data_IF_546330008991
#
_entry.id   IF_546330008991
#
_cell.length_a   1.000
_cell.length_b   1.000
_cell.length_c   1.000
_cell.angle_alpha   90.00
_cell.angle_beta   90.00
_cell.angle_gamma   90.00
#
_symmetry.space_group_name_H-M   'P 1'
#
loop_
_entity.id
_entity.type
_entity.pdbx_description
1 polymer ?
#
# COMPACT_ATOMS: atom_id res chain seq x y z
N UNK A 1 0.22 -21.95 0.29
CA UNK A 1 -0.65 -20.71 0.33
C UNK A 1 -1.14 -20.33 -1.14
N UNK A 2 -2.60 -20.18 -0.96
CA UNK A 2 -3.48 -19.78 -2.60
C UNK A 2 -3.19 -18.17 -2.75
N UNK A 3 -2.78 -18.10 -4.05
CA UNK A 3 -2.90 -16.50 -4.85
C UNK A 3 -3.71 -15.61 -3.89
N UNK A 4 -4.75 -15.51 -3.56
CA UNK A 4 -5.95 -15.47 -3.17
C UNK A 4 -5.39 -14.80 -1.60
N UNK A 5 -5.37 -15.81 -0.78
CA UNK A 5 -4.51 -15.63 0.39
C UNK A 5 -3.33 -15.07 0.70
N UNK A 6 -2.42 -14.93 -0.10
CA UNK A 6 -1.49 -14.04 -0.30
C UNK A 6 -1.73 -12.61 -0.85
N UNK A 7 -3.03 -12.58 -1.40
CA UNK A 7 -2.98 -10.97 -1.91
C UNK A 7 -3.81 -10.85 -0.60
N UNK A 8 -5.02 -11.35 0.11
CA UNK A 8 -5.18 -11.24 1.54
C UNK A 8 -4.38 -10.24 2.27
N UNK A 9 -3.54 -11.34 2.76
CA UNK A 9 -2.35 -10.76 3.75
C UNK A 9 -1.41 -9.68 2.90
N UNK A 10 -1.41 -8.96 1.85
CA UNK A 10 -0.98 -7.64 1.65
C UNK A 10 -2.12 -7.18 1.49
N UNK A 11 -3.12 -7.07 1.95
CA UNK A 11 -3.90 -5.60 1.89
C UNK A 11 -4.54 -5.70 3.27
N UNK A 12 -4.19 -6.76 4.01
CA UNK A 12 -4.29 -6.56 5.01
C UNK A 12 -2.91 -6.06 5.83
N UNK A 13 -1.72 -5.83 5.67
CA UNK A 13 -1.02 -5.52 5.94
C UNK A 13 -1.25 -4.08 5.49
N UNK A 14 -1.71 -3.95 4.60
CA UNK A 14 -1.46 -1.89 4.31
C UNK A 14 -2.41 -1.56 4.53
N UNK A 15 -3.29 -2.13 5.25
CA UNK A 15 -4.71 -1.55 5.71
C UNK A 15 -4.54 -0.63 6.74
N UNK A 16 -3.38 -0.58 7.25
CA UNK A 16 -3.14 0.01 9.18
C UNK A 16 -1.78 1.27 8.10
N UNK A 17 -2.19 2.51 8.34
CA UNK A 17 -0.97 3.56 7.81
C UNK A 17 -0.08 3.94 8.56
N UNK A 18 0.33 2.90 10.14
CA UNK A 18 1.79 2.64 10.33
C UNK A 18 2.44 2.21 9.41
N UNK A 19 2.04 0.35 9.52
CA UNK A 19 2.90 0.22 8.16
C UNK A 19 3.17 0.54 7.04
N UNK A 20 2.20 1.39 6.38
CA UNK A 20 2.45 1.66 5.52
C UNK A 20 2.95 3.01 5.32
N UNK A 21 3.61 4.00 6.56
CA UNK A 21 4.59 4.95 7.00
C UNK A 21 6.02 3.94 7.22
N UNK A 22 5.70 2.91 7.82
CA UNK A 22 7.35 1.77 8.29
C UNK A 22 7.83 1.72 6.33
N UNK A 23 6.87 1.55 5.69
CA UNK A 23 7.07 0.85 4.03
C UNK A 23 7.68 1.91 3.75
N UNK A 24 7.02 3.26 3.99
CA UNK A 24 7.45 5.02 3.13
C UNK A 24 8.88 4.86 4.01
N UNK A 25 9.48 4.66 5.06
CA UNK A 25 10.38 5.03 5.39
C UNK A 25 12.05 4.02 4.95
N UNK A 26 11.08 2.98 4.63
CA UNK A 26 12.13 1.94 3.80
C UNK A 26 12.56 1.74 2.40
N UNK A 27 11.95 2.80 2.01
CA UNK A 27 11.40 2.98 -0.33
C UNK A 27 13.23 3.44 -0.13
N UNK A 28 13.72 3.82 0.11
CA UNK A 28 14.93 4.08 -0.34
C UNK A 28 16.05 3.48 0.28
N UNK A 29 15.84 3.19 1.39
CA UNK A 29 17.00 2.11 2.21
C UNK A 29 16.57 1.45 3.25
N UNK A 30 17.06 0.54 3.54
CA UNK A 30 16.92 -0.46 4.76
C UNK A 30 16.99 0.08 6.08
N UNK A 31 16.21 -0.17 6.84
CA UNK A 31 15.98 0.33 8.29
C UNK A 31 16.30 -0.71 9.27
N UNK A 32 17.01 -0.13 10.47
CA UNK A 32 17.14 -0.97 11.12
C UNK A 32 15.85 -1.00 12.19
N UNK A 33 15.31 -1.80 12.89
CA UNK A 33 14.24 -2.22 14.34
C UNK A 33 14.43 -0.80 15.08
N UNK A 34 15.30 -0.65 15.66
CA UNK A 34 15.33 0.42 16.32
C UNK A 34 15.67 2.04 15.89
N UNK A 35 15.90 1.72 14.28
CA UNK A 35 15.15 3.24 13.67
C UNK A 35 13.65 3.27 13.74
N UNK A 36 13.41 2.09 13.06
CA UNK A 36 11.80 2.46 13.52
C UNK A 36 11.33 3.25 14.53
N UNK A 37 11.81 2.18 15.57
CA UNK A 37 11.02 2.89 17.34
C UNK A 37 11.29 4.25 17.14
N UNK A 38 12.24 4.81 16.60
CA UNK A 38 13.22 6.40 16.95
C UNK A 38 11.90 7.28 16.17
N UNK A 39 11.05 6.53 15.02
CA UNK A 39 10.40 7.35 14.15
C UNK A 39 9.00 7.26 14.80
N UNK A 40 8.31 5.96 15.41
CA UNK A 40 7.33 5.67 15.52
C UNK A 40 7.36 5.85 17.15
N UNK A 41 7.17 7.15 18.24
CA UNK A 41 7.52 7.44 19.10
C UNK A 41 6.38 7.12 20.13
N UNK A 42 5.01 6.80 19.70
CA UNK A 42 3.64 6.36 20.18
C UNK A 42 3.51 5.09 20.20
N UNK A 43 4.51 4.18 19.66
CA UNK A 43 4.65 2.86 19.44
C UNK A 43 5.83 2.30 20.28
N UNK A 44 5.42 1.27 21.22
CA UNK A 44 6.54 0.76 22.26
C UNK A 44 7.11 -0.49 21.47
N UNK A 45 8.45 -0.97 21.45
CA UNK A 45 9.11 -1.88 20.50
C UNK A 45 7.86 -3.06 20.37
N UNK A 46 7.74 -3.95 21.54
CA UNK A 46 6.57 -4.58 21.11
C UNK A 46 5.60 -4.65 19.34
N UNK A 47 5.00 -3.60 20.19
CA UNK A 47 3.91 -3.03 19.00
C UNK A 47 4.89 -3.09 16.94
N UNK A 48 5.83 -2.46 17.37
CA UNK A 48 6.58 -2.16 16.25
C UNK A 48 7.08 -3.53 15.81
N UNK A 49 7.39 -4.54 16.61
CA UNK A 49 7.73 -5.51 15.87
C UNK A 49 6.66 -6.35 15.52
N UNK A 50 5.73 -6.39 16.07
CA UNK A 50 4.19 -6.71 15.68
C UNK A 50 4.02 -6.61 14.33
N UNK A 51 3.47 -5.16 13.71
CA UNK A 51 3.99 -4.23 12.38
C UNK A 51 4.94 -4.97 11.73
N UNK A 52 5.94 -4.94 12.26
CA UNK A 52 6.85 -5.84 10.84
C UNK A 52 6.83 -7.34 10.88
N UNK A 53 6.37 -8.24 11.94
CA UNK A 53 6.01 -8.85 11.72
C UNK A 53 4.63 -9.48 10.71
N UNK A 54 3.86 -8.58 10.84
CA UNK A 54 2.87 -8.50 9.49
C UNK A 54 3.31 -8.53 8.41
N UNK A 55 3.99 -7.12 8.05
CA UNK A 55 4.96 -7.03 6.59
C UNK A 55 5.65 -8.13 6.31
N UNK A 56 6.50 -8.42 6.94
CA UNK A 56 7.22 -10.24 6.65
C UNK A 56 6.47 -11.03 6.63
N UNK A 57 5.44 -11.58 7.20
CA UNK A 57 4.49 -12.47 6.96
C UNK A 57 3.36 -12.21 5.17
N UNK A 58 3.47 -10.68 4.92
CA UNK A 58 2.91 -10.41 4.04
C UNK A 58 3.80 -10.59 2.55
N UNK A 59 5.39 -10.61 2.73
CA UNK A 59 6.00 -10.49 1.99
C UNK A 59 6.46 -9.23 1.29
N UNK A 60 6.08 -8.39 2.00
CA UNK A 60 6.11 -6.43 2.04
C UNK A 60 7.11 -6.01 2.08
N UNK A 61 8.41 -6.74 3.43
CA UNK A 61 9.47 -6.69 3.50
C UNK A 61 10.36 -8.00 3.56
N UNK A 62 11.97 -7.48 3.62
CA UNK A 62 12.84 -8.70 3.47
C UNK A 62 13.05 -8.02 5.01
N UNK A 63 13.77 -9.42 5.51
CA UNK A 63 14.06 -8.83 6.96
C UNK A 63 15.76 -9.57 6.93
N UNK A 64 17.04 -8.89 7.23
CA UNK A 64 17.99 -9.29 7.69
C UNK A 64 18.62 -9.33 8.93
N UNK A 65 19.25 -10.13 9.60
CA UNK A 65 19.92 -10.13 11.16
C UNK A 65 21.62 -9.54 10.42
N UNK A 66 21.92 -8.67 11.10
CA UNK A 66 23.05 -7.86 10.73
C UNK A 66 23.75 -7.79 12.43
N UNK A 67 24.67 -8.76 13.62
CA UNK A 67 25.48 -8.54 14.62
C UNK A 67 24.02 -7.94 15.56
N UNK A 68 23.71 -7.16 16.42
CA UNK A 68 22.64 -6.86 17.13
C UNK A 68 21.77 -6.56 16.41
N UNK A 69 21.56 -5.95 14.90
CA UNK A 69 20.86 -5.47 14.30
C UNK A 69 19.72 -6.40 13.42
N UNK A 70 18.25 -6.02 13.40
CA UNK A 70 17.32 -6.69 12.44
C UNK A 70 17.31 -5.59 11.26
N UNK A 71 17.53 -5.54 10.18
CA UNK A 71 17.65 -5.23 8.96
C UNK A 71 16.39 -4.85 8.33
N UNK A 72 15.38 -4.17 8.19
CA UNK A 72 14.36 -4.20 7.29
C UNK A 72 13.90 -3.54 6.17
N UNK A 73 13.95 -4.42 4.94
CA UNK A 73 13.86 -3.54 3.31
C UNK A 73 12.39 -3.66 3.34
N UNK A 74 12.14 -3.17 2.05
CA UNK A 74 10.91 -3.11 1.41
C UNK A 74 11.06 -4.07 0.23
N UNK A 75 10.01 -4.86 0.00
CA UNK A 75 10.18 -5.74 -1.00
C UNK A 75 9.79 -4.78 -2.25
N UNK A 76 10.21 -4.64 -2.90
CA UNK A 76 8.68 -3.75 -4.19
C UNK A 76 8.64 -4.52 -5.33
N UNK A 77 9.06 -6.07 -5.05
CA UNK A 77 8.31 -6.89 -5.93
C UNK A 77 7.22 -7.36 -5.89
N UNK A 78 6.47 -7.53 -4.11
CA UNK A 78 5.70 -7.72 -3.91
C UNK A 78 4.60 -7.15 -4.25
N UNK A 79 4.71 -5.73 -4.09
CA UNK A 79 3.92 -4.84 -4.37
C UNK A 79 3.54 -4.70 -6.20
N UNK A 80 5.07 -4.69 -6.85
CA UNK A 80 4.95 -4.59 -7.94
C UNK A 80 3.78 -5.80 -8.87
N UNK A 81 3.92 -6.83 -8.32
CA UNK A 81 3.78 -8.54 -8.80
C UNK A 81 1.79 -8.38 -8.47
N UNK A 82 1.88 -7.33 -7.10
CA UNK A 82 0.26 -6.77 -7.02
C UNK A 82 -0.67 -5.81 -7.83
N UNK A 83 0.15 -5.54 -7.95
CA UNK A 83 -0.37 -4.22 -9.06
C UNK A 83 -0.54 -4.78 -10.45
N UNK A 84 0.12 -5.60 -10.50
CA UNK A 84 -0.04 -5.89 -12.51
C UNK A 84 -0.93 -7.30 -12.16
N UNK A 85 -0.91 -7.59 -11.44
CA UNK A 85 -2.45 -9.22 -11.01
C UNK A 85 -3.82 -8.11 -10.99
N UNK A 86 -3.86 -7.16 -10.49
CA UNK A 86 -5.08 -6.57 -9.50
C UNK A 86 -5.33 -5.16 -10.02
N UNK A 87 -4.11 -4.36 -9.70
CA UNK A 87 -3.98 -3.04 -9.76
C UNK A 87 -3.98 -2.50 -11.33
N UNK A 88 -3.36 -2.74 -11.90
CA UNK A 88 -3.42 -2.70 -13.30
C UNK A 88 -4.54 -2.55 -14.15
N UNK A 89 -5.18 -3.84 -14.08
CA UNK A 89 -6.62 -4.26 -14.78
C UNK A 89 -7.58 -2.97 -14.69
N UNK A 90 -7.64 -1.77 -13.60
CA UNK A 90 -8.68 -1.20 -13.54
C UNK A 90 -8.31 0.25 -13.01
N UNK A 91 -6.75 0.41 -13.88
CA UNK A 91 -5.64 2.01 -14.21
C UNK A 91 -5.69 2.33 -14.72
N UNK A 92 -5.91 1.39 -16.73
CA UNK A 92 -5.84 2.37 -17.33
C UNK A 92 -7.45 2.59 -18.22
N UNK A 93 -7.54 1.18 -18.82
CA UNK A 93 -8.83 0.75 -19.68
C UNK A 93 -10.42 1.47 -18.43
N UNK A 94 -10.02 0.61 -17.59
CA UNK A 94 -11.14 0.83 -16.69
C UNK A 94 -11.69 2.34 -16.03
N UNK A 95 -10.39 3.20 -15.64
CA UNK A 95 -10.18 4.69 -15.20
C UNK A 95 -10.58 5.34 -16.97
N UNK A 96 -10.17 5.08 -17.67
CA UNK A 96 -10.30 5.81 -19.07
C UNK A 96 -12.17 5.95 -19.19
N UNK A 97 -12.65 4.60 -19.16
CA UNK A 97 -13.73 3.86 -19.18
C UNK A 97 -14.81 4.92 -18.30
N UNK A 98 -14.23 4.82 -17.14
CA UNK A 98 -15.20 5.78 -16.17
C UNK A 98 -15.14 7.46 -15.91
N UNK A 99 -14.39 7.83 -16.48
CA UNK A 99 -13.71 8.94 -16.80
C UNK A 99 -14.53 9.46 -18.36
N UNK A 100 -14.71 8.53 -19.15
CA UNK A 100 -15.55 8.98 -19.94
C UNK A 100 -17.38 8.83 -19.65
N UNK A 101 -17.49 7.94 -19.28
CA UNK A 101 -19.08 7.60 -18.16
C UNK A 101 -19.43 8.94 -17.53
N UNK A 102 -18.78 9.33 -16.99
CA UNK A 102 -18.77 10.73 -15.59
C UNK A 102 -19.06 11.83 -16.78
N UNK A 103 -18.32 12.33 -17.95
CA UNK A 103 -18.31 13.11 -18.70
C UNK A 103 -19.31 13.28 -19.76
N UNK A 104 -20.02 12.18 -19.81
CA UNK A 104 -20.99 11.92 -20.49
C UNK A 104 -22.18 12.17 -19.53
N UNK A 105 -22.26 11.78 -18.42
CA UNK A 105 -23.32 12.07 -17.59
C UNK A 105 -23.50 13.75 -17.46
N UNK A 106 -22.50 14.28 -16.84
CA UNK A 106 -21.83 15.65 -16.61
C UNK A 106 -22.39 16.82 -17.97
N UNK A 107 -21.99 16.44 -18.73
CA UNK A 107 -22.12 16.85 -20.33
C UNK A 107 -23.81 16.71 -20.61
N UNK A 108 -24.72 15.88 -20.13
CA UNK A 108 -25.86 15.51 -20.23
C UNK A 108 -26.58 16.39 -19.20
N UNK A 109 -26.17 16.81 -17.96
CA UNK A 109 -26.78 17.35 -17.27
C UNK A 109 -26.08 19.01 -17.29
N UNK A 110 -25.11 18.92 -17.93
CA UNK A 110 -25.13 20.48 -18.26
C UNK A 110 -25.60 21.22 -19.63
N UNK A 111 -25.94 19.79 -20.53
CA UNK A 111 -26.52 20.06 -21.57
C UNK A 111 -28.49 20.49 -20.92
N UNK A 112 -28.74 20.10 -19.84
CA UNK A 112 -30.58 20.56 -19.02
C UNK A 112 -30.03 21.56 -19.07
N UNK A 113 -31.17 22.96 -19.16
CA UNK A 113 -31.91 24.00 -18.97
C UNK A 113 -31.78 24.27 -17.45
N UNK A 114 -32.14 23.24 -16.58
CA UNK A 114 -32.21 23.44 -15.42
C UNK A 114 -30.66 23.09 -14.42
N UNK A 115 -29.82 22.42 -15.34
CA UNK A 115 -29.00 21.98 -14.62
C UNK A 115 -27.35 23.10 -15.07
N UNK A 116 -27.94 24.13 -16.46
CA UNK A 116 -27.19 24.86 -16.37
C UNK A 116 -27.03 25.92 -15.30
N UNK A 117 -27.95 26.03 -14.92
CA UNK A 117 -28.06 27.38 -14.06
C UNK A 117 -27.71 26.69 -12.77
N UNK A 118 -27.11 25.92 -12.39
CA UNK A 118 -26.05 25.88 -11.51
C UNK A 118 -24.85 25.79 -11.48
#
# INVERSE_FOLDING_TARGET
>A
MSRDQADDAIFKALGDARRRRMLDLMKDRGRTTGDLCRHFTDLDRCTVMQHLDVLEGADLIIVRRSGRHRWNYLNPLTIQQLADRWVRRYAVGTVNRLARLKRELEGDAAADPDGEAG
#
